data_IF_504059171439
#
_entry.id   IF_504059171439
#
_cell.length_a   1.000
_cell.length_b   1.000
_cell.length_c   1.000
_cell.angle_alpha   90.00
_cell.angle_beta   90.00
_cell.angle_gamma   90.00
#
_symmetry.space_group_name_H-M   'P 1'
#
loop_
_entity.id
_entity.type
_entity.pdbx_description
1 polymer ?
#
# COMPACT_ATOMS: atom_id res chain seq x y z
N UNK A 1 -27.12 -30.40 -4.86
CA UNK A 1 -27.95 -30.13 -5.91
C UNK A 1 -29.00 -29.84 -5.47
N UNK A 2 -29.42 -28.64 -5.32
CA UNK A 2 -31.13 -28.39 -4.49
C UNK A 2 -32.02 -28.15 -5.64
N UNK A 3 -33.11 -28.30 -5.96
CA UNK A 3 -34.11 -28.08 -6.96
C UNK A 3 -35.54 -27.81 -5.74
N UNK A 4 -35.26 -26.08 -6.10
CA UNK A 4 -36.57 -25.77 -5.50
C UNK A 4 -37.92 -25.27 -6.44
N UNK A 5 -38.80 -26.00 -6.32
CA UNK A 5 -40.22 -26.27 -7.00
C UNK A 5 -40.95 -24.98 -6.57
N UNK A 6 -41.30 -24.08 -7.59
CA UNK A 6 -42.53 -22.99 -7.83
C UNK A 6 -43.57 -23.85 -8.81
N UNK A 7 -44.98 -23.76 -8.00
CA UNK A 7 -45.67 -24.05 -8.74
C UNK A 7 -46.80 -22.87 -8.87
N UNK A 8 -46.92 -22.88 -9.84
CA UNK A 8 -48.44 -21.39 -10.50
C UNK A 8 -49.10 -22.07 -10.54
N UNK A 9 -50.40 -21.54 -10.30
CA UNK A 9 -51.80 -22.27 -10.93
C UNK A 9 -52.43 -20.73 -11.94
N UNK A 10 -52.58 -21.28 -13.63
CA UNK A 10 -53.39 -20.22 -14.17
C UNK A 10 -54.55 -20.95 -14.29
N UNK A 11 -55.65 -20.19 -14.29
CA UNK A 11 -56.96 -20.42 -14.50
C UNK A 11 -57.93 -20.00 -16.22
N UNK A 12 -57.86 -20.59 -16.77
CA UNK A 12 -58.71 -20.60 -18.62
C UNK A 12 -59.51 -21.28 -18.08
N UNK A 13 -60.56 -21.22 -18.52
CA UNK A 13 -62.38 -21.89 -18.90
C UNK A 13 -62.09 -23.08 -18.72
N UNK A 14 -62.02 -23.70 -17.79
CA UNK A 14 -62.46 -24.91 -17.14
C UNK A 14 -61.46 -25.79 -17.14
N UNK A 15 -60.14 -25.51 -17.43
CA UNK A 15 -59.16 -26.66 -17.22
C UNK A 15 -58.19 -26.13 -16.60
N UNK A 16 -57.50 -26.79 -15.37
CA UNK A 16 -56.18 -26.39 -15.05
C UNK A 16 -54.95 -27.13 -15.45
N UNK A 17 -54.09 -25.85 -15.71
CA UNK A 17 -52.77 -26.37 -16.33
C UNK A 17 -51.92 -26.14 -15.31
N UNK A 18 -51.14 -26.89 -15.08
CA UNK A 18 -50.01 -26.49 -13.95
C UNK A 18 -48.83 -26.37 -14.64
N UNK A 19 -47.85 -25.61 -14.71
CA UNK A 19 -46.76 -25.06 -15.32
C UNK A 19 -45.83 -25.37 -13.56
N UNK A 20 -44.87 -26.28 -14.34
CA UNK A 20 -43.62 -26.00 -13.43
C UNK A 20 -42.53 -25.72 -14.43
N UNK A 21 -41.92 -24.61 -13.62
CA UNK A 21 -40.95 -23.88 -13.97
C UNK A 21 -39.57 -24.28 -12.85
N UNK A 22 -38.77 -25.25 -13.99
CA UNK A 22 -37.63 -25.53 -13.01
C UNK A 22 -36.72 -24.46 -12.79
N UNK A 23 -36.63 -23.72 -11.77
CA UNK A 23 -35.08 -22.75 -11.75
C UNK A 23 -34.14 -23.72 -11.21
N UNK A 24 -33.05 -23.96 -12.83
CA UNK A 24 -31.76 -24.55 -11.62
C UNK A 24 -31.10 -23.27 -11.54
N UNK A 25 -30.88 -23.47 -10.44
CA UNK A 25 -29.87 -22.23 -9.44
C UNK A 25 -28.83 -23.24 -8.88
N UNK A 26 -27.71 -22.52 -10.28
CA UNK A 26 -26.58 -23.50 -10.02
C UNK A 26 -25.58 -23.20 -8.32
N UNK A 27 -25.99 -24.29 -7.65
CA UNK A 27 -25.34 -24.03 -6.06
C UNK A 27 -23.86 -24.17 -6.51
N UNK A 28 -23.20 -23.58 -6.86
CA UNK A 28 -21.70 -23.42 -6.91
C UNK A 28 -21.03 -24.30 -5.38
N UNK A 29 -20.68 -25.43 -5.41
CA UNK A 29 -19.94 -26.06 -4.44
C UNK A 29 -18.56 -25.92 -4.78
N UNK A 30 -17.99 -24.45 -3.72
CA UNK A 30 -16.99 -24.74 -3.02
C UNK A 30 -16.03 -25.34 -2.35
N UNK A 31 -14.43 -25.54 -2.49
CA UNK A 31 -13.62 -26.31 -1.48
C UNK A 31 -13.78 -25.89 -0.37
N UNK A 32 -13.53 -26.32 0.92
CA UNK A 32 -13.36 -26.11 2.26
C UNK A 32 -12.59 -24.44 2.43
N UNK A 33 -11.44 -25.02 2.24
CA UNK A 33 -10.66 -24.19 1.98
C UNK A 33 -10.74 -22.34 1.79
N UNK A 34 -11.67 -22.34 0.41
CA UNK A 34 -12.40 -21.11 0.15
C UNK A 34 -13.50 -20.80 1.35
N UNK A 35 -14.49 -21.39 1.62
CA UNK A 35 -15.25 -21.26 3.18
C UNK A 35 -14.65 -20.99 4.10
N UNK A 36 -13.13 -21.43 4.40
CA UNK A 36 -12.52 -21.34 5.30
C UNK A 36 -11.74 -19.21 4.87
N UNK A 37 -11.56 -19.26 3.94
CA UNK A 37 -10.45 -18.16 3.75
C UNK A 37 -12.06 -16.86 3.90
N UNK A 38 -13.13 -17.31 3.50
CA UNK A 38 -14.37 -16.02 3.61
C UNK A 38 -14.73 -15.96 5.31
N UNK A 39 -14.74 -17.02 5.86
CA UNK A 39 -14.88 -16.73 7.01
C UNK A 39 -13.45 -16.25 8.49
N UNK A 40 -12.47 -16.63 7.92
CA UNK A 40 -11.12 -15.47 8.40
C UNK A 40 -11.12 -14.97 8.28
N UNK A 41 -11.37 -13.75 6.75
CA UNK A 41 -11.28 -12.86 6.54
C UNK A 41 -12.87 -11.94 6.38
N UNK A 42 -13.77 -12.21 6.99
CA UNK A 42 -14.93 -11.87 7.23
C UNK A 42 -15.51 -11.74 5.90
N UNK A 43 -15.02 -12.40 4.87
CA UNK A 43 -15.66 -11.78 3.30
C UNK A 43 -17.34 -12.08 3.12
N UNK A 44 -17.96 -11.16 2.86
CA UNK A 44 -19.13 -11.25 2.27
C UNK A 44 -18.98 -11.01 0.41
N UNK A 45 -19.96 -11.83 -0.30
CA UNK A 45 -19.86 -11.96 -1.77
C UNK A 45 -21.03 -11.66 -2.38
N UNK A 46 -21.68 -11.03 -3.21
CA UNK A 46 -22.50 -11.65 -4.27
C UNK A 46 -22.17 -12.52 -4.40
N UNK A 47 -23.30 -13.45 -5.89
CA UNK A 47 -23.06 -14.91 -6.50
C UNK A 47 -21.83 -14.34 -7.78
N UNK A 48 -22.33 -13.36 -8.51
CA UNK A 48 -20.94 -12.80 -9.35
C UNK A 48 -19.79 -12.64 -8.94
N UNK A 49 -19.67 -12.16 -7.41
CA UNK A 49 -18.56 -11.89 -7.26
C UNK A 49 -17.68 -13.15 -6.16
N UNK A 50 -18.41 -14.06 -6.06
CA UNK A 50 -17.89 -15.19 -5.13
C UNK A 50 -17.42 -16.16 -6.14
N UNK A 51 -17.78 -16.37 -7.43
CA UNK A 51 -17.07 -17.08 -8.77
C UNK A 51 -15.82 -16.22 -9.11
N UNK A 52 -15.54 -14.88 -9.20
CA UNK A 52 -14.60 -14.31 -9.41
C UNK A 52 -13.46 -14.22 -8.40
N UNK A 53 -13.74 -14.01 -7.20
CA UNK A 53 -13.13 -14.14 -5.46
C UNK A 53 -12.65 -16.18 -5.55
N UNK A 54 -13.35 -16.58 -6.08
CA UNK A 54 -12.49 -17.83 -6.25
C UNK A 54 -11.33 -18.12 -7.27
N UNK A 55 -11.79 -18.09 -8.15
CA UNK A 55 -11.09 -17.92 -9.49
C UNK A 55 -9.81 -17.36 -8.95
N UNK A 56 -9.74 -15.88 -8.25
CA UNK A 56 -8.34 -15.27 -8.30
C UNK A 56 -7.88 -16.00 -7.54
N UNK A 57 -8.77 -16.44 -5.93
CA UNK A 57 -7.96 -17.25 -4.86
C UNK A 57 -7.28 -19.08 -5.08
N UNK A 58 -8.11 -19.18 -6.06
CA UNK A 58 -7.40 -20.15 -6.28
C UNK A 58 -6.01 -20.89 -6.80
N UNK A 59 -5.58 -20.57 -7.63
CA UNK A 59 -4.01 -20.47 -8.10
C UNK A 59 -2.94 -19.96 -6.76
N UNK A 60 -3.65 -18.72 -5.88
CA UNK A 60 -2.73 -18.03 -4.65
C UNK A 60 -2.86 -19.25 -3.42
N UNK A 61 -3.62 -20.12 -3.75
CA UNK A 61 -4.17 -20.77 -2.53
C UNK A 61 -2.91 -22.17 -2.89
N UNK A 62 -3.11 -22.48 -4.26
CA UNK A 62 -1.85 -23.51 -4.29
C UNK A 62 -0.57 -23.21 -4.19
N UNK A 63 0.05 -21.77 -4.51
CA UNK A 63 1.03 -21.37 -3.97
C UNK A 63 1.62 -21.21 -2.63
N UNK A 64 0.47 -20.90 -1.92
CA UNK A 64 0.73 -20.72 -0.48
C UNK A 64 0.56 -21.94 -0.10
N UNK A 65 -0.08 -23.33 -0.38
CA UNK A 65 0.38 -24.57 0.35
C UNK A 65 1.75 -24.84 0.01
N UNK A 66 2.24 -24.53 -1.38
CA UNK A 66 3.48 -25.03 -1.85
C UNK A 66 4.74 -24.20 -0.70
N UNK A 67 4.32 -22.94 -0.60
CA UNK A 67 5.72 -22.22 -0.04
C UNK A 67 5.07 -21.85 1.57
N UNK A 68 4.30 -22.56 2.21
CA UNK A 68 4.07 -22.94 3.72
C UNK A 68 3.45 -21.11 4.01
N UNK A 69 2.70 -20.58 2.98
CA UNK A 69 1.87 -19.48 3.44
C UNK A 69 0.41 -19.39 3.69
N UNK A 70 -0.23 -18.39 4.37
CA UNK A 70 -1.80 -18.32 4.07
C UNK A 70 -1.95 -17.04 3.27
N UNK A 71 -3.39 -17.26 3.13
CA UNK A 71 -4.15 -16.40 1.70
C UNK A 71 -4.12 -14.98 2.99
N UNK A 72 -4.25 -13.72 2.44
CA UNK A 72 -4.45 -12.62 3.28
C UNK A 72 -5.74 -11.97 3.15
N UNK A 73 -6.15 -10.77 3.48
CA UNK A 73 -7.45 -10.38 3.23
C UNK A 73 -7.30 -9.41 2.15
N UNK A 74 -6.49 -9.69 1.11
CA UNK A 74 -6.48 -9.11 0.31
C UNK A 74 -6.02 -10.25 -1.39
N UNK A 75 -6.24 -10.84 -0.71
CA UNK A 75 -5.76 -12.27 -1.72
C UNK A 75 -6.98 -12.58 -2.79
N UNK A 76 -7.72 -12.09 -2.36
CA UNK A 76 -9.51 -12.19 -3.33
C UNK A 76 -9.13 -10.99 -4.66
N UNK A 77 -8.59 -9.83 -4.50
CA UNK A 77 -8.23 -8.63 -5.26
C UNK A 77 -6.98 -9.05 -6.17
N UNK A 78 -7.46 -8.78 -7.13
CA UNK A 78 -6.56 -8.85 -8.08
C UNK A 78 -5.58 -7.61 -8.37
N UNK A 79 -4.24 -7.50 -8.82
CA UNK A 79 -3.64 -6.11 -8.61
C UNK A 79 -3.37 -5.51 -9.64
N UNK A 80 -4.35 -4.51 -9.34
CA UNK A 80 -4.43 -3.40 -10.16
C UNK A 80 -3.30 -2.74 -10.36
N UNK A 81 -2.25 -3.00 -11.20
CA UNK A 81 -1.30 -2.30 -11.47
C UNK A 81 -1.82 -0.19 -10.83
N UNK A 82 -1.35 0.51 -10.36
CA UNK A 82 -1.18 1.58 -9.85
C UNK A 82 -0.37 1.90 -11.61
N UNK A 83 -1.30 3.14 -12.26
CA UNK A 83 -0.88 3.43 -13.72
C UNK A 83 0.91 4.04 -13.55
N UNK A 84 1.32 3.41 -14.26
CA UNK A 84 2.80 3.69 -14.17
C UNK A 84 3.01 5.11 -13.75
N UNK A 85 4.80 5.15 -13.09
CA UNK A 85 4.95 6.29 -12.04
C UNK A 85 5.64 7.00 -13.37
N UNK A 86 4.69 8.43 -13.61
CA UNK A 86 4.95 9.11 -14.74
C UNK A 86 6.25 10.45 -13.93
N UNK A 87 7.22 10.01 -14.04
CA UNK A 87 8.50 10.43 -13.38
C UNK A 87 9.42 11.57 -13.99
N UNK A 88 8.92 12.85 -13.53
CA UNK A 88 9.69 14.20 -13.78
C UNK A 88 11.15 14.49 -13.11
N UNK A 89 11.87 14.85 -14.35
CA UNK A 89 13.28 15.20 -13.96
C UNK A 89 12.91 16.40 -13.20
N UNK A 90 13.51 16.40 -11.87
CA UNK A 90 13.70 17.47 -10.70
C UNK A 90 15.15 16.84 -9.24
N UNK A 91 15.34 17.87 -8.85
CA UNK A 91 16.84 17.62 -7.77
C UNK A 91 17.13 17.03 -7.45
N UNK A 92 18.34 16.34 -8.08
CA UNK A 92 18.98 15.07 -7.30
C UNK A 92 19.88 16.24 -6.29
N UNK A 93 19.84 15.36 -5.14
CA UNK A 93 20.60 15.45 -4.26
C UNK A 93 22.16 14.89 -4.55
N UNK A 94 22.72 15.42 -5.20
CA UNK A 94 24.42 15.54 -5.68
C UNK A 94 25.34 15.59 -4.54
N UNK A 95 25.02 15.92 -3.31
CA UNK A 95 26.25 16.40 -2.49
C UNK A 95 26.26 15.26 -1.24
N UNK A 96 25.97 14.15 -1.68
CA UNK A 96 26.50 12.70 -0.51
C UNK A 96 28.04 13.29 -0.09
N UNK A 97 27.84 14.05 0.78
CA UNK A 97 29.15 14.00 1.60
C UNK A 97 29.38 12.81 2.99
N UNK A 98 29.48 11.74 2.60
CA UNK A 98 30.22 10.54 3.08
C UNK A 98 30.82 10.95 3.81
N UNK A 99 31.49 11.01 5.07
CA UNK A 99 32.32 11.26 5.96
C UNK A 99 31.88 10.63 7.59
N UNK A 100 32.21 9.42 7.82
CA UNK A 100 32.04 8.61 8.65
C UNK A 100 31.09 8.49 9.64
N UNK A 101 30.82 7.05 9.73
CA UNK A 101 30.07 6.27 11.32
C UNK A 101 28.47 6.02 11.45
N UNK A 102 27.67 5.63 10.32
CA UNK A 102 26.65 4.84 9.98
C UNK A 102 26.21 3.88 10.85
N UNK A 103 25.54 3.96 11.52
CA UNK A 103 25.18 2.59 12.27
C UNK A 103 24.99 1.18 11.77
N UNK A 104 25.42 0.17 12.78
CA UNK A 104 25.28 -0.73 11.48
C UNK A 104 23.61 -1.26 11.27
N UNK A 105 22.72 -0.94 12.45
CA UNK A 105 21.57 -0.84 12.22
C UNK A 105 20.89 0.42 12.61
N UNK A 106 19.60 0.11 12.01
CA UNK A 106 18.67 2.04 12.18
C UNK A 106 17.17 1.28 12.37
N UNK A 107 15.90 1.78 13.83
CA UNK A 107 14.87 1.73 13.27
C UNK A 107 13.97 2.69 14.30
N UNK A 108 13.58 3.38 13.42
CA UNK A 108 12.88 4.50 13.88
C UNK A 108 11.56 4.12 14.68
N UNK A 109 11.24 2.78 14.63
CA UNK A 109 10.17 2.01 15.60
C UNK A 109 10.71 2.62 17.13
N UNK A 110 11.64 2.26 17.35
CA UNK A 110 12.28 2.12 18.66
C UNK A 110 12.75 3.88 19.33
N UNK A 111 12.18 4.29 18.33
CA UNK A 111 12.94 5.92 18.95
C UNK A 111 11.32 6.62 19.12
N UNK A 112 10.20 6.03 18.61
CA UNK A 112 9.20 6.75 18.39
C UNK A 112 9.09 7.41 17.65
N UNK A 113 9.03 7.24 16.20
CA UNK A 113 9.43 8.44 14.94
C UNK A 113 8.48 8.21 14.01
N UNK A 114 7.47 6.58 14.69
CA UNK A 114 6.65 6.58 13.42
C UNK A 114 5.53 5.54 13.67
N UNK A 115 4.39 6.12 13.13
CA UNK A 115 3.17 6.24 13.96
C UNK A 115 2.75 4.32 13.41
N UNK A 116 1.17 4.39 13.81
CA UNK A 116 0.94 3.29 13.80
C UNK A 116 0.61 2.43 12.42
N UNK A 117 0.44 1.55 12.11
CA UNK A 117 0.26 0.90 10.64
C UNK A 117 -1.50 1.50 10.47
N UNK A 118 -1.43 1.98 9.55
CA UNK A 118 -2.72 2.06 8.52
C UNK A 118 -2.98 1.23 7.62
N UNK A 119 -4.63 1.43 6.62
CA UNK A 119 -4.94 0.30 5.77
C UNK A 119 -5.46 1.23 4.43
N UNK A 120 -4.87 0.93 3.66
CA UNK A 120 -5.34 1.40 2.20
C UNK A 120 -6.68 1.06 1.58
N UNK A 121 -7.06 0.11 2.49
CA UNK A 121 -8.09 -0.93 1.52
C UNK A 121 -8.36 -1.24 0.12
N UNK A 122 -9.12 -0.43 -0.83
CA UNK A 122 -9.36 -0.75 -2.29
C UNK A 122 -8.36 0.49 -3.34
N UNK A 123 -8.48 1.34 -2.44
CA UNK A 123 -7.91 2.58 -2.60
C UNK A 123 -6.06 2.36 -3.67
N UNK A 124 -5.53 2.87 -4.30
CA UNK A 124 -4.45 3.00 -4.69
C UNK A 124 -3.70 4.03 -4.38
N UNK A 125 -3.70 3.96 -3.31
CA UNK A 125 -3.28 5.34 -2.70
C UNK A 125 -1.81 5.11 -1.59
N UNK A 126 -1.36 4.06 -1.85
CA UNK A 126 -0.40 3.59 -1.08
C UNK A 126 1.10 5.11 -1.01
N UNK A 127 1.21 5.42 -2.40
CA UNK A 127 1.99 6.88 -2.37
C UNK A 127 1.87 8.13 -0.79
N UNK A 128 0.12 8.01 -0.99
CA UNK A 128 -0.30 9.17 -0.21
C UNK A 128 0.59 8.62 1.64
N UNK A 129 0.24 7.24 1.74
CA UNK A 129 0.18 6.48 3.04
C UNK A 129 1.82 6.26 3.05
N UNK A 130 2.97 6.58 1.76
CA UNK A 130 3.99 6.38 2.09
C UNK A 130 4.52 8.48 2.47
N UNK A 131 4.49 8.94 1.65
CA UNK A 131 4.60 9.82 1.95
C UNK A 131 4.13 10.55 3.47
N UNK A 132 2.54 10.76 3.78
CA UNK A 132 2.66 10.64 5.00
C UNK A 132 3.46 10.28 6.24
N UNK A 133 3.98 9.30 6.12
CA UNK A 133 5.42 8.61 6.88
C UNK A 133 6.22 9.92 7.17
N UNK A 134 6.73 10.57 6.12
CA UNK A 134 7.86 11.68 5.75
C UNK A 134 7.64 12.62 6.58
N UNK A 135 6.23 13.10 6.47
CA UNK A 135 5.65 14.52 7.42
C UNK A 135 5.13 13.94 8.62
N UNK A 136 4.61 12.85 9.15
CA UNK A 136 4.81 12.55 10.46
C UNK A 136 6.32 12.61 11.16
N UNK A 137 7.15 11.68 10.43
CA UNK A 137 8.49 12.29 10.89
C UNK A 137 9.00 13.53 10.97
N UNK A 138 8.83 14.46 10.02
CA UNK A 138 9.52 15.84 10.12
C UNK A 138 8.76 16.70 11.31
N UNK A 139 7.45 16.13 11.74
CA UNK A 139 6.25 16.43 12.69
C UNK A 139 6.87 16.59 14.36
N UNK A 140 6.98 14.83 14.19
CA UNK A 140 8.50 14.79 15.22
C UNK A 140 9.42 14.85 16.18
N UNK A 141 9.85 15.12 14.64
CA UNK A 141 11.47 15.98 14.68
C UNK A 141 11.86 16.98 15.42
N UNK A 142 10.31 17.87 15.22
CA UNK A 142 10.74 19.64 15.09
C UNK A 142 9.56 19.78 16.64
N UNK A 143 8.65 19.04 17.20
CA UNK A 143 8.06 19.09 18.00
C UNK A 143 8.06 18.31 19.36
N UNK A 144 8.71 16.95 18.76
CA UNK A 144 8.63 15.75 19.92
C UNK A 144 7.25 15.27 19.80
N UNK A 145 6.19 15.88 19.15
CA UNK A 145 5.16 14.62 19.10
C UNK A 145 5.05 14.23 18.07
N UNK A 146 4.33 12.44 18.18
CA UNK A 146 3.73 11.72 16.90
C UNK A 146 2.69 11.68 16.73
N UNK A 147 1.78 11.95 15.40
CA UNK A 147 1.02 12.43 15.05
C UNK A 147 0.49 12.15 13.49
N UNK A 148 -0.26 11.11 13.55
CA UNK A 148 -1.03 10.71 12.06
C UNK A 148 -1.30 11.68 10.85
N UNK A 149 -0.52 12.01 9.90
CA UNK A 149 -0.97 12.65 9.01
C UNK A 149 -2.03 12.20 7.85
N UNK A 150 -2.84 13.06 7.54
CA UNK A 150 -3.85 13.25 6.38
C UNK A 150 -3.26 12.26 5.29
N UNK A 151 -3.94 11.43 5.02
CA UNK A 151 -3.59 10.32 3.62
C UNK A 151 -4.40 11.10 2.64
N UNK A 152 -5.70 11.12 2.50
CA UNK A 152 -6.77 12.13 2.22
C UNK A 152 -6.57 13.39 1.65
N UNK A 153 -5.42 13.75 2.37
CA UNK A 153 -5.07 15.32 1.82
C UNK A 153 -4.10 15.26 0.42
N UNK A 154 -3.42 14.08 0.47
CA UNK A 154 -2.40 14.09 -0.70
C UNK A 154 -3.57 13.01 -1.93
N UNK A 155 -4.37 12.47 -1.64
CA UNK A 155 -5.26 11.84 -2.46
C UNK A 155 -6.50 13.13 -3.11
N UNK A 156 -6.82 14.17 -2.47
CA UNK A 156 -7.15 14.52 -3.14
C UNK A 156 -6.73 16.06 -3.67
N UNK A 157 -5.91 16.88 -3.21
CA UNK A 157 -5.33 17.70 -3.25
C UNK A 157 -3.85 17.90 -4.35
N UNK A 158 -3.31 16.50 -4.59
CA UNK A 158 -2.51 16.45 -5.56
C UNK A 158 -2.71 15.85 -6.81
N UNK A 159 -4.65 15.85 -7.09
CA UNK A 159 -5.37 15.31 -8.48
C UNK A 159 -4.39 16.91 -9.59
N UNK A 160 -4.43 15.74 -10.85
CA UNK A 160 -3.80 16.37 -11.89
C UNK A 160 -2.00 16.14 -11.75
N UNK A 161 -1.43 16.22 -10.88
CA UNK A 161 -0.01 15.28 -11.37
C UNK A 161 0.25 13.90 -10.64
N UNK A 162 -1.34 13.39 -9.35
CA UNK A 162 -1.52 12.30 -9.16
C UNK A 162 -2.49 11.68 -9.64
N UNK A 163 -3.42 10.91 -9.68
CA UNK A 163 -4.16 9.95 -9.90
C UNK A 163 -5.21 9.59 -8.46
N UNK A 164 -5.02 10.31 -7.41
CA UNK A 164 -5.78 9.93 -6.05
C UNK A 164 -5.90 8.77 -5.96
N UNK A 165 -7.39 7.97 -6.36
CA UNK A 165 -6.99 6.42 -5.76
C UNK A 165 -7.01 5.20 -7.47
N UNK A 166 -5.95 5.56 -8.24
CA UNK A 166 -5.53 5.45 -9.13
C UNK A 166 -3.72 5.48 -9.14
N UNK A 167 -3.61 5.91 -8.06
CA UNK A 167 -2.11 5.77 -8.25
C UNK A 167 -1.50 7.04 -8.27
N UNK A 168 -0.08 7.64 -7.45
CA UNK A 168 0.36 8.22 -7.67
C UNK A 168 1.81 8.16 -6.99
N UNK A 169 2.81 9.35 -6.99
CA UNK A 169 3.93 9.53 -6.33
C UNK A 169 3.82 10.21 -5.23
N UNK A 170 5.27 10.08 -4.36
CA UNK A 170 5.27 10.93 -3.25
C UNK A 170 5.68 12.31 -3.09
N UNK A 171 6.68 12.39 -4.20
CA UNK A 171 7.05 14.04 -4.76
C UNK A 171 5.82 14.91 -4.31
N UNK A 172 4.98 14.57 -5.06
CA UNK A 172 3.95 15.38 -5.66
C UNK A 172 2.66 16.12 -4.23
N UNK A 173 3.22 15.30 -3.16
CA UNK A 173 2.67 15.66 -1.72
C UNK A 173 3.89 16.86 -1.32
N UNK A 174 4.78 16.46 -1.42
CA UNK A 174 5.99 16.92 -1.12
C UNK A 174 6.09 18.48 -1.52
N UNK A 175 5.57 18.41 -3.21
CA UNK A 175 5.71 19.81 -3.70
C UNK A 175 4.54 20.74 -3.59
N UNK A 176 3.29 19.85 -3.22
CA UNK A 176 2.02 20.43 -2.69
C UNK A 176 2.12 20.79 -1.33
N UNK A 177 3.01 20.33 -0.12
CA UNK A 177 3.36 21.19 0.76
C UNK A 177 4.40 21.95 0.99
N UNK A 178 4.71 22.25 -0.01
CA UNK A 178 5.32 23.70 0.04
C UNK A 178 4.59 24.82 -0.13
N UNK A 179 3.29 24.93 -0.47
CA UNK A 179 2.75 25.89 -0.57
C UNK A 179 1.08 25.61 0.38
N UNK A 180 0.87 24.13 0.95
CA UNK A 180 -0.11 23.74 1.47
C UNK A 180 0.22 23.15 2.85
N UNK A 181 -0.25 23.40 4.30
CA UNK A 181 0.62 22.77 5.02
C UNK A 181 -0.02 21.04 5.14
N UNK A 182 1.35 20.27 5.33
CA UNK A 182 0.52 18.81 5.77
C UNK A 182 0.02 18.84 7.04
N UNK A 183 -1.61 18.55 7.12
CA UNK A 183 -1.81 18.05 8.34
C UNK A 183 -2.54 16.97 9.02
N UNK A 184 -2.65 16.42 9.98
CA UNK A 184 -3.22 15.05 10.79
C UNK A 184 -4.40 14.91 10.37
N UNK A 185 -4.39 13.64 10.36
CA UNK A 185 -5.46 12.64 10.16
C UNK A 185 -7.07 13.25 10.22
N UNK A 186 -7.07 13.79 11.85
CA UNK A 186 -8.54 13.78 12.37
C UNK A 186 -8.73 15.30 12.01
N UNK A 187 -8.31 16.15 10.46
CA UNK A 187 -8.74 17.41 9.92
C UNK A 187 -9.51 16.69 8.88
N UNK A 188 -8.66 15.88 8.03
CA UNK A 188 -9.46 15.19 6.95
C UNK A 188 -9.18 13.99 6.82
N UNK A 189 -10.10 13.07 7.25
CA UNK A 189 -10.10 11.57 7.90
C UNK A 189 -9.57 10.94 6.34
N UNK A 190 -9.54 9.79 6.65
CA UNK A 190 -9.39 8.79 5.20
C UNK A 190 -10.48 8.42 4.60
N UNK A 191 -10.86 8.48 3.64
CA UNK A 191 -12.59 7.87 3.11
C UNK A 191 -12.22 6.81 2.61
N UNK A 192 -11.12 6.52 1.61
CA UNK A 192 -10.70 4.93 0.85
C UNK A 192 -11.36 5.23 -0.37
N UNK A 193 -11.71 7.15 -0.72
CA UNK A 193 -12.03 7.40 -2.01
C UNK A 193 -11.74 8.27 -2.13
N UNK A 194 -11.94 8.85 -3.83
CA UNK A 194 -11.81 10.33 -3.91
C UNK A 194 -12.70 11.32 -3.73
N UNK A 195 -12.13 12.82 -2.93
CA UNK A 195 -13.21 13.66 -2.71
C UNK A 195 -12.56 15.52 -3.50
N UNK A 196 -13.70 15.87 -3.74
CA UNK A 196 -12.78 17.37 -3.56
C UNK A 196 -11.38 17.82 -2.39
N UNK A 197 -10.38 17.92 -3.03
CA UNK A 197 -9.58 18.65 -2.04
C UNK A 197 -10.24 20.03 -1.12
N UNK A 198 -9.80 19.58 0.03
CA UNK A 198 -10.55 20.14 1.40
C UNK A 198 -8.96 21.23 1.56
N UNK A 199 -9.39 22.65 1.61
CA UNK A 199 -8.75 23.40 1.67
C UNK A 199 -8.02 24.41 2.83
N UNK A 200 -9.06 24.03 3.83
CA UNK A 200 -9.01 24.71 5.21
C UNK A 200 -8.02 23.70 6.30
N UNK A 201 -6.83 24.00 6.05
CA UNK A 201 -6.29 23.27 7.46
C UNK A 201 -5.50 24.64 8.40
N UNK A 202 -5.92 24.47 9.30
CA UNK A 202 -5.78 25.93 10.41
C UNK A 202 -4.80 25.49 11.33
N UNK A 203 -4.05 26.22 11.68
CA UNK A 203 -2.34 25.91 12.32
C UNK A 203 -1.46 25.84 11.97
N UNK A 204 0.22 25.99 12.20
CA UNK A 204 1.11 26.05 11.45
C UNK A 204 1.05 24.43 11.39
N UNK A 205 1.38 23.50 10.40
CA UNK A 205 1.65 22.22 9.97
C UNK A 205 2.96 22.15 9.64
N UNK A 206 3.24 20.98 8.95
CA UNK A 206 4.45 20.63 8.40
C UNK A 206 4.37 21.15 6.74
N UNK A 207 5.36 22.21 6.63
CA UNK A 207 5.55 23.40 5.31
C UNK A 207 7.06 22.42 5.02
N UNK A 208 6.44 22.05 3.96
CA UNK A 208 8.18 21.58 3.23
C UNK A 208 9.25 22.79 2.19
N UNK A 209 10.38 22.98 3.33
CA UNK A 209 11.07 23.90 2.18
C UNK A 209 11.97 23.02 0.84
N UNK A 210 12.29 21.79 1.06
CA UNK A 210 12.84 21.33 0.17
C UNK A 210 12.86 19.56 0.50
N UNK A 211 13.02 18.61 -0.88
CA UNK A 211 12.78 17.53 -0.68
C UNK A 211 13.78 16.95 -2.10
N UNK A 212 14.13 15.65 -1.69
CA UNK A 212 15.01 15.20 -2.95
C UNK A 212 14.05 14.23 -3.37
N UNK A 213 14.44 13.45 -4.94
CA UNK A 213 13.81 12.56 -5.78
C UNK A 213 15.17 11.97 -6.35
N UNK A 214 15.28 10.38 -6.21
CA UNK A 214 16.29 9.43 -6.68
C UNK A 214 14.60 8.64 -7.39
N UNK A 215 16.10 8.32 -8.92
CA UNK A 215 15.35 6.99 -9.63
C UNK A 215 16.60 6.44 -10.49
N UNK A 216 16.28 5.19 -10.74
CA UNK A 216 16.98 4.37 -11.81
C UNK A 216 17.12 4.94 -12.79
N UNK A 217 16.17 5.64 -13.64
CA UNK A 217 16.11 6.38 -14.93
C UNK A 217 17.38 7.39 -15.05
N UNK A 218 17.98 7.52 -13.96
CA UNK A 218 19.13 9.12 -13.55
C UNK A 218 20.08 7.92 -13.45
N UNK A 219 20.39 7.07 -13.30
CA UNK A 219 21.63 5.97 -12.70
C UNK A 219 21.53 6.09 -11.89
N UNK A 220 20.88 6.55 -11.09
CA UNK A 220 21.08 6.52 -9.14
C UNK A 220 20.96 5.48 -8.46
N UNK A 221 22.18 4.94 -7.63
CA UNK A 221 22.07 4.17 -6.72
C UNK A 221 21.50 4.40 -5.64
N UNK A 222 20.27 3.90 -5.83
CA UNK A 222 19.28 4.56 -4.23
C UNK A 222 19.58 3.39 -3.07
N UNK A 223 20.14 2.43 -3.36
CA UNK A 223 20.43 1.96 -1.89
C UNK A 223 21.69 2.06 -1.52
N UNK A 224 22.64 2.35 -2.23
CA UNK A 224 24.50 3.65 -1.98
C UNK A 224 23.90 4.07 -0.83
N UNK A 225 23.37 4.77 -0.95
CA UNK A 225 22.14 6.16 0.16
C UNK A 225 21.24 6.06 0.77
N UNK A 226 20.67 4.85 0.57
CA UNK A 226 19.28 4.93 1.35
C UNK A 226 19.61 5.09 2.71
N UNK A 227 20.58 3.79 3.45
CA UNK A 227 20.90 4.09 4.96
C UNK A 227 21.24 5.18 5.57
N UNK A 228 22.16 6.35 4.68
CA UNK A 228 22.73 7.48 5.29
C UNK A 228 21.06 8.18 5.02
N UNK A 229 20.50 8.59 4.08
CA UNK A 229 18.77 9.28 3.92
C UNK A 229 18.13 9.14 5.46
N UNK A 230 17.82 7.69 5.55
CA UNK A 230 17.48 6.78 6.82
C UNK A 230 17.63 8.09 7.95
N UNK A 231 18.82 7.75 8.71
CA UNK A 231 19.53 8.55 9.31
C UNK A 231 19.49 9.90 9.25
N UNK A 232 19.59 10.51 8.22
CA UNK A 232 19.94 12.04 8.06
C UNK A 232 18.36 12.52 8.07
N UNK A 233 17.16 11.81 7.53
CA UNK A 233 16.07 12.41 7.04
C UNK A 233 14.89 11.58 7.18
N UNK A 234 15.17 10.75 8.57
CA UNK A 234 14.10 10.08 8.73
C UNK A 234 13.20 8.97 7.73
N UNK A 235 12.42 7.89 8.19
CA UNK A 235 11.89 7.07 7.41
C UNK A 235 11.50 7.74 5.58
N UNK A 236 12.23 6.95 4.96
CA UNK A 236 12.59 7.10 3.56
C UNK A 236 11.40 6.99 2.71
N UNK A 237 9.97 6.81 2.18
CA UNK A 237 9.51 6.55 0.97
C UNK A 237 10.41 6.18 -0.34
N UNK A 238 9.83 4.70 -0.92
CA UNK A 238 10.71 3.81 -1.74
C UNK A 238 9.31 3.28 -2.47
N UNK A 239 9.74 3.21 -4.04
CA UNK A 239 8.72 2.35 -4.59
C UNK A 239 9.45 0.83 -5.09
N UNK A 240 8.00 -0.09 -4.49
CA UNK A 240 8.80 -1.64 -5.14
C UNK A 240 7.75 -2.12 -6.19
N UNK A 241 8.39 -3.27 -6.49
CA UNK A 241 6.99 -4.29 -7.32
C UNK A 241 6.50 -4.49 -5.86
N UNK A 242 4.92 -5.00 -5.84
CA UNK A 242 3.94 -5.62 -5.23
C UNK A 242 3.25 -6.92 -5.87
N UNK A 243 3.85 -6.98 -6.89
CA UNK A 243 2.98 -8.52 -7.89
C UNK A 243 3.64 -9.61 -6.87
N UNK A 244 4.16 -9.84 -6.81
CA UNK A 244 4.59 -10.88 -6.20
C UNK A 244 3.72 -11.66 -5.18
N UNK A 245 3.21 -13.02 -4.95
CA UNK A 245 2.55 -13.98 -4.44
C UNK A 245 3.65 -13.95 -2.67
N UNK A 246 4.94 -13.72 -2.97
CA UNK A 246 6.02 -14.12 -1.83
C UNK A 246 5.18 -13.04 -1.11
N UNK A 247 5.56 -12.03 -1.19
CA UNK A 247 5.17 -10.22 -0.62
C UNK A 247 3.83 -10.16 -0.57
N UNK A 248 2.92 -10.58 -1.61
CA UNK A 248 1.21 -10.50 -0.97
C UNK A 248 0.52 -11.21 0.23
N UNK A 249 1.84 -12.25 0.53
CA UNK A 249 1.21 -13.52 1.69
C UNK A 249 2.27 -13.36 2.75
N UNK A 250 3.43 -12.34 2.91
CA UNK A 250 4.12 -12.17 3.35
C UNK A 250 3.79 -12.76 5.18
N UNK A 251 4.16 -13.40 5.87
CA UNK A 251 4.41 -13.77 6.71
C UNK A 251 5.28 -13.67 7.93
N UNK A 252 6.59 -13.50 7.47
CA UNK A 252 7.81 -13.37 7.86
C UNK A 252 9.46 -13.66 7.40
N UNK A 253 10.03 -13.56 8.16
CA UNK A 253 11.47 -13.98 7.53
C UNK A 253 12.04 -12.45 6.46
N UNK A 254 13.03 -12.52 5.69
CA UNK A 254 13.30 -11.34 4.57
C UNK A 254 12.94 -12.25 3.29
N UNK A 255 12.30 -11.41 2.79
CA UNK A 255 11.96 -11.49 1.47
C UNK A 255 13.15 -10.98 0.22
N UNK A 256 13.28 -11.89 -0.27
CA UNK A 256 14.80 -11.84 -1.03
C UNK A 256 14.21 -11.43 -2.49
N UNK A 257 15.60 -10.83 -3.27
CA UNK A 257 15.43 -10.35 -4.86
C UNK A 257 14.73 -11.81 -5.78
N UNK A 258 15.20 -12.65 -5.15
CA UNK A 258 14.72 -13.84 -6.43
C UNK A 258 12.94 -13.92 -6.19
N UNK A 259 12.30 -13.40 -5.30
CA UNK A 259 10.92 -13.50 -5.46
C UNK A 259 10.23 -12.44 -5.29
N UNK A 260 10.70 -11.27 -6.19
CA UNK A 260 9.94 -10.39 -6.76
C UNK A 260 10.69 -9.68 -7.82
N UNK A 261 9.72 -9.17 -8.81
CA UNK A 261 10.54 -8.55 -9.75
C UNK A 261 10.65 -7.08 -9.67
N UNK A 262 11.29 -6.41 -10.72
CA UNK A 262 11.31 -4.57 -10.66
C UNK A 262 10.90 -3.64 -11.21
N UNK A 263 9.16 -4.04 -11.44
CA UNK A 263 8.69 -3.34 -11.67
C UNK A 263 7.81 -2.38 -11.28
N UNK A 264 7.95 -1.10 -10.65
CA UNK A 264 7.22 -0.91 -9.36
C UNK A 264 6.00 -0.36 -9.26
N UNK A 265 5.15 -1.08 -8.55
CA UNK A 265 4.00 -0.26 -8.93
C UNK A 265 3.03 0.16 -7.62
N UNK A 266 3.98 -0.18 -6.05
CA UNK A 266 3.80 -0.17 -5.15
C UNK A 266 4.33 0.98 -4.08
N UNK A 267 4.11 2.43 -3.02
CA UNK A 267 5.14 2.52 -2.67
C UNK A 267 4.83 2.43 -0.79
N UNK A 268 6.18 1.89 -0.02
CA UNK A 268 6.26 1.86 0.96
C UNK A 268 7.02 3.09 1.92
N UNK A 269 7.65 2.68 2.96
CA UNK A 269 7.79 3.49 3.84
C UNK A 269 9.27 2.83 3.98
N UNK A 270 10.70 2.91 4.31
CA UNK A 270 11.35 2.25 4.61
C UNK A 270 11.85 3.08 5.96
N UNK A 271 12.07 2.44 7.21
CA UNK A 271 11.55 3.02 8.50
C UNK A 271 13.29 2.84 9.27
N UNK A 272 13.95 1.44 8.58
CA UNK A 272 15.22 1.35 9.45
C UNK A 272 15.90 -0.02 8.18
N UNK A 273 17.01 -0.21 8.73
CA UNK A 273 17.77 -0.94 8.20
C UNK A 273 19.22 -1.95 9.35
N UNK A 274 19.38 -3.10 9.07
CA UNK A 274 20.30 -4.17 9.47
C UNK A 274 21.35 -4.19 8.53
N UNK A 275 22.37 -4.79 8.91
CA UNK A 275 23.46 -5.23 7.26
C UNK A 275 22.77 -6.15 6.60
N UNK A 276 21.52 -7.18 6.85
CA UNK A 276 20.99 -7.76 6.13
C UNK A 276 19.53 -7.50 5.18
N UNK A 277 19.08 -6.53 5.83
CA UNK A 277 17.55 -6.16 5.22
C UNK A 277 17.37 -4.92 5.70
N UNK A 278 16.40 -4.15 4.61
CA UNK A 278 15.47 -3.07 4.57
C UNK A 278 14.16 -3.68 6.06
N UNK A 279 13.84 -2.42 6.60
CA UNK A 279 12.69 -2.74 7.77
C UNK A 279 11.71 -1.71 7.23
N UNK A 280 10.95 -2.63 6.54
CA UNK A 280 9.48 -1.68 5.58
C UNK A 280 8.14 -1.54 6.38
N UNK A 281 8.12 -0.26 6.16
CA UNK A 281 6.37 -0.14 6.92
C UNK A 281 5.56 -0.17 5.79
N UNK A 282 4.49 -0.96 5.71
CA UNK A 282 3.11 -1.31 4.63
C UNK A 282 2.18 -0.70 5.34
N UNK A 283 1.13 -0.76 3.63
CA UNK A 283 -0.32 0.15 4.17
C UNK A 283 -1.51 -0.60 3.89
N UNK A 284 -1.07 -1.99 3.88
CA UNK A 284 -1.83 -3.19 4.41
C UNK A 284 -2.87 -3.24 5.50
N UNK A 285 -2.68 -2.51 6.95
CA UNK A 285 -2.64 -2.53 7.88
C UNK A 285 -2.16 -3.51 8.87
N UNK A 286 -2.17 -3.79 10.16
CA UNK A 286 -2.02 -4.43 11.08
C UNK A 286 -1.87 -6.03 10.70
N UNK A 287 -2.94 -6.68 10.74
CA UNK A 287 -3.23 -7.70 10.50
C UNK A 287 -1.98 -8.85 9.15
N UNK A 288 -1.47 -7.56 7.91
CA UNK A 288 -0.56 -8.46 7.35
C UNK A 288 0.59 -8.26 7.89
N UNK A 289 1.68 -9.25 7.15
CA UNK A 289 3.09 -9.26 7.37
C UNK A 289 3.30 -9.30 8.82
N UNK A 290 4.50 -8.75 9.41
CA UNK A 290 4.49 -8.34 10.84
C UNK A 290 4.58 -7.33 11.57
N UNK A 291 3.17 -7.38 11.89
CA UNK A 291 2.30 -6.11 12.75
C UNK A 291 2.20 -5.17 11.38
N UNK A 292 1.93 -5.42 10.14
CA UNK A 292 2.19 -4.43 9.21
C UNK A 292 3.05 -3.74 8.46
N UNK A 293 4.69 -4.68 8.95
CA UNK A 293 6.04 -4.26 8.01
C UNK A 293 6.18 -5.34 7.59
N UNK A 294 7.23 -5.61 6.92
CA UNK A 294 7.89 -6.54 6.08
C UNK A 294 9.71 -6.55 5.73
N UNK A 295 10.40 -7.25 5.84
CA UNK A 295 11.92 -7.45 5.77
C UNK A 295 12.18 -7.49 4.04
N UNK A 296 13.09 -7.01 3.56
CA UNK A 296 13.41 -6.99 2.15
C UNK A 296 14.65 -6.52 2.10
N UNK A 297 15.15 -7.77 1.22
CA UNK A 297 16.88 -7.98 1.35
C UNK A 297 17.43 -6.12 0.54
N UNK A 298 18.56 -6.26 1.54
CA UNK A 298 19.85 -5.20 1.05
C UNK A 298 21.09 -5.55 0.35
N UNK A 299 20.80 -4.60 -0.59
CA UNK A 299 22.29 -4.63 -1.73
C UNK A 299 21.92 -5.54 -2.87
N UNK A 300 20.83 -5.70 -3.09
CA UNK A 300 19.98 -6.54 -4.64
C UNK A 300 19.16 -6.02 -5.32
N UNK A 301 18.76 -4.45 -5.29
CA UNK A 301 17.15 -4.33 -5.61
C UNK A 301 16.54 -4.86 -6.01
N UNK A 302 16.15 -5.72 -4.14
CA UNK A 302 15.34 -6.55 -3.89
C UNK A 302 14.10 -5.96 -4.58
N UNK A 303 12.76 -6.31 -5.11
CA UNK A 303 11.86 -5.74 -5.73
C UNK A 303 11.35 -4.10 -6.19
N UNK A 304 12.81 -3.82 -6.91
CA UNK A 304 12.68 -2.94 -7.82
C UNK A 304 13.14 -1.98 -6.75
N UNK A 305 13.57 -1.86 -5.43
CA UNK A 305 13.49 -0.82 -4.96
C UNK A 305 14.94 0.57 -4.95
N UNK A 306 15.66 0.02 -5.97
CA UNK A 306 16.33 0.72 -6.33
C UNK A 306 15.91 1.72 -7.22
N UNK A 307 14.41 1.97 -7.95
CA UNK A 307 14.24 2.31 -8.89
C UNK A 307 13.28 3.63 -8.86
N UNK A 308 12.84 4.25 -7.63
CA UNK A 308 12.52 5.34 -7.04
C UNK A 308 12.21 5.51 -5.54
N UNK A 309 12.56 6.66 -4.90
CA UNK A 309 12.49 7.31 -3.86
C UNK A 309 12.80 8.45 -3.74
N UNK A 310 11.76 9.48 -2.72
CA UNK A 310 11.20 10.26 -2.63
C UNK A 310 11.63 11.25 -1.38
N UNK A 311 11.83 12.11 -0.60
CA UNK A 311 12.20 12.26 0.40
C UNK A 311 12.07 13.65 1.38
N UNK A 312 11.17 14.39 2.16
CA UNK A 312 11.89 15.74 2.57
C UNK A 312 13.16 15.71 3.01
N UNK A 313 14.56 16.61 2.03
CA UNK A 313 15.40 17.04 3.08
C UNK A 313 15.10 18.48 3.58
N UNK A 314 14.45 18.99 4.00
CA UNK A 314 14.14 20.28 5.28
C UNK A 314 12.41 20.80 4.98
N UNK A 315 11.95 21.01 6.01
CA UNK A 315 10.78 21.19 6.65
C UNK A 315 10.70 22.34 7.77
N UNK A 316 9.78 23.12 7.98
CA UNK A 316 8.96 23.81 8.85
C UNK A 316 7.63 23.40 9.52
N UNK A 317 7.35 23.91 10.88
CA UNK A 317 5.97 23.72 11.13
C UNK A 317 5.52 25.37 11.17
#
# INVERSE_FOLDING_TARGET
MYLSLYIYTIFIKNMRLYLILFCIVPVYCYPEWFHSYKKVHRKLYTIEEENLAYHLLAPKYHFASVHNYSLTYRSDKNHTRANPFHKRKRRLDTKGNHRFGLPLSMDWRTHGAVTSVKRQGSCGACFAFAAAGSFEYWYWKKTGQLKDFSVQQWIDCTKGDNYGCDGGIMEYAFEKAKRTPAGPDNFDPYLEREYKCYRRIVRPWVMVKNYATQSDEWNYPIEDKLAHNIVQYGPIPVGIDSTSWHLEMYNGGVLKESQCGKDVDHAVLVVGFTPKYWIIKNSWGKNWGLDGYFYLERWKNACGINSYASFITEATI
#
